data_IF_270175724929
#
_entry.id   IF_270175724929
#
_cell.length_a   1.000
_cell.length_b   1.000
_cell.length_c   1.000
_cell.angle_alpha   90.00
_cell.angle_beta   90.00
_cell.angle_gamma   90.00
#
_symmetry.space_group_name_H-M   'P 1'
#
loop_
_entity.id
_entity.type
_entity.pdbx_description
1 polymer ?
#
# COMPACT_ATOMS: atom_id res chain seq x y z
N UNK A 1 -5.70 -22.55 -3.42
CA UNK A 1 -5.18 -22.66 -4.83
C UNK A 1 -4.17 -21.90 -5.66
N UNK A 2 -4.59 -20.17 -5.19
CA UNK A 2 -3.53 -19.53 -6.07
C UNK A 2 -2.62 -19.62 -5.69
N UNK A 3 -1.55 -19.93 -4.44
CA UNK A 3 -0.49 -20.35 -4.47
C UNK A 3 0.07 -21.67 -5.01
N UNK A 4 -0.95 -22.61 -5.66
CA UNK A 4 -0.24 -23.46 -6.30
C UNK A 4 -0.29 -23.21 -8.08
N UNK A 5 -1.15 -22.17 -8.00
CA UNK A 5 -1.12 -21.74 -9.82
C UNK A 5 -0.02 -20.93 -9.94
N UNK A 6 0.65 -19.93 -8.76
CA UNK A 6 2.04 -18.80 -8.82
C UNK A 6 3.05 -19.86 -8.68
N UNK A 7 3.16 -21.25 -8.10
CA UNK A 7 4.27 -22.11 -8.10
C UNK A 7 4.11 -22.95 -9.10
N UNK A 8 3.11 -22.93 -9.63
CA UNK A 8 3.62 -23.05 -11.25
C UNK A 8 3.84 -22.50 -12.25
N UNK A 9 3.47 -21.18 -12.04
CA UNK A 9 3.92 -20.11 -13.29
C UNK A 9 5.50 -19.87 -13.20
N UNK A 10 6.27 -20.20 -11.79
CA UNK A 10 7.36 -20.06 -11.44
C UNK A 10 7.91 -21.23 -11.97
N UNK A 11 7.41 -22.17 -12.62
CA UNK A 11 8.03 -23.66 -12.94
C UNK A 11 9.08 -24.70 -12.11
N UNK A 12 8.93 -24.01 -10.91
CA UNK A 12 10.19 -24.31 -9.64
C UNK A 12 11.10 -23.42 -9.79
N UNK A 13 11.21 -22.62 -10.70
CA UNK A 13 12.54 -21.34 -10.37
C UNK A 13 12.12 -20.57 -9.01
N UNK A 14 12.92 -20.04 -8.75
CA UNK A 14 13.42 -18.95 -7.74
C UNK A 14 12.36 -17.82 -8.00
N UNK A 15 11.39 -17.55 -6.98
CA UNK A 15 10.14 -16.40 -7.09
C UNK A 15 10.78 -14.92 -7.01
N UNK A 16 10.74 -13.93 -7.92
CA UNK A 16 11.45 -12.90 -8.21
C UNK A 16 10.69 -11.67 -8.79
N UNK A 17 10.71 -10.48 -8.07
CA UNK A 17 9.64 -9.10 -9.03
C UNK A 17 10.23 -9.65 -10.26
N UNK A 18 11.33 -9.52 -10.41
CA UNK A 18 12.53 -9.42 -11.62
C UNK A 18 11.83 -10.28 -12.90
N UNK A 19 12.10 -11.24 -12.37
CA UNK A 19 11.60 -12.96 -12.95
C UNK A 19 9.64 -12.66 -13.64
N UNK A 20 9.07 -12.21 -12.50
CA UNK A 20 7.44 -12.31 -12.92
C UNK A 20 7.23 -11.43 -13.57
N UNK A 21 7.90 -9.73 -13.63
CA UNK A 21 7.73 -9.05 -14.41
C UNK A 21 8.66 -9.18 -16.02
N UNK A 22 9.44 -10.23 -16.20
CA UNK A 22 9.49 -10.79 -16.92
C UNK A 22 8.69 -11.38 -17.96
N UNK A 23 8.13 -12.73 -16.92
CA UNK A 23 7.48 -13.74 -17.77
C UNK A 23 6.06 -13.21 -18.20
N UNK A 24 5.63 -12.21 -17.29
CA UNK A 24 4.20 -11.23 -17.44
C UNK A 24 4.26 -9.88 -18.48
N UNK A 25 5.56 -9.83 -19.22
CA UNK A 25 5.77 -8.62 -20.14
C UNK A 25 5.43 -9.43 -21.78
N UNK A 26 5.61 -11.00 -21.56
CA UNK A 26 5.22 -11.75 -22.75
C UNK A 26 3.74 -11.75 -22.68
N UNK A 27 2.67 -11.56 -22.02
CA UNK A 27 1.82 -11.89 -22.49
C UNK A 27 0.72 -10.72 -22.23
N UNK A 28 -0.44 -10.76 -22.81
CA UNK A 28 -1.37 -9.69 -23.08
C UNK A 28 -1.58 -9.16 -21.41
N UNK A 29 -2.16 -8.01 -21.72
CA UNK A 29 -2.48 -7.10 -20.69
C UNK A 29 -3.35 -7.69 -20.07
N UNK A 30 -4.38 -8.26 -20.56
CA UNK A 30 -5.54 -8.69 -19.59
C UNK A 30 -4.79 -9.79 -18.73
N UNK A 31 -3.96 -10.95 -18.83
CA UNK A 31 -3.68 -12.06 -18.85
C UNK A 31 -2.19 -11.61 -17.68
N UNK A 32 -1.93 -10.59 -18.12
CA UNK A 32 -1.03 -9.86 -16.95
C UNK A 32 -1.56 -9.55 -15.83
N UNK A 33 -2.81 -8.87 -15.83
CA UNK A 33 -3.59 -8.55 -14.61
C UNK A 33 -4.02 -9.34 -14.07
N UNK A 34 -4.63 -10.24 -14.79
CA UNK A 34 -4.57 -11.74 -14.12
C UNK A 34 -3.78 -11.99 -13.11
N UNK A 35 -2.66 -12.33 -13.77
CA UNK A 35 -1.73 -12.96 -13.11
C UNK A 35 -1.14 -12.26 -11.64
N UNK A 36 -1.05 -11.01 -11.73
CA UNK A 36 -1.06 -9.85 -10.84
C UNK A 36 -1.98 -9.91 -9.62
N UNK A 37 -3.07 -10.34 -10.25
CA UNK A 37 -4.56 -10.34 -9.49
C UNK A 37 -4.06 -12.05 -8.29
N UNK A 38 -3.50 -13.07 -9.53
CA UNK A 38 -2.93 -14.17 -8.26
C UNK A 38 -2.28 -14.23 -7.17
N UNK A 39 -1.26 -13.39 -7.76
CA UNK A 39 0.04 -13.15 -6.63
C UNK A 39 -0.84 -12.55 -5.21
N UNK A 40 -1.91 -11.70 -5.70
CA UNK A 40 -1.89 -10.83 -4.38
C UNK A 40 -3.04 -11.37 -3.72
N UNK A 41 -4.21 -12.75 -4.06
CA UNK A 41 -4.78 -13.76 -3.45
C UNK A 41 -4.15 -14.76 -2.54
N UNK A 42 -2.92 -15.22 -3.90
CA UNK A 42 -2.11 -16.09 -2.98
C UNK A 42 -1.94 -15.57 -1.32
N UNK A 43 -0.98 -14.09 -1.36
CA UNK A 43 -0.47 -12.88 -0.65
C UNK A 43 -1.75 -13.04 0.85
N UNK A 44 -2.67 -12.69 0.16
CA UNK A 44 -3.92 -12.75 1.31
C UNK A 44 -4.54 -14.13 1.99
N UNK A 45 -4.47 -15.52 0.70
CA UNK A 45 -5.55 -16.32 1.15
C UNK A 45 -4.57 -17.60 1.31
N UNK A 46 -3.02 -17.80 0.88
CA UNK A 46 -2.25 -19.02 1.47
C UNK A 46 -0.69 -18.17 1.98
N UNK A 47 -0.84 -17.57 2.82
CA UNK A 47 0.22 -16.90 3.54
C UNK A 47 1.32 -17.83 3.97
N UNK A 48 0.56 -18.71 5.13
CA UNK A 48 0.85 -19.83 5.65
C UNK A 48 1.27 -20.74 5.09
N UNK A 49 0.83 -20.85 3.85
CA UNK A 49 1.24 -21.99 2.95
C UNK A 49 2.40 -21.49 1.88
N UNK A 50 2.44 -20.30 1.93
CA UNK A 50 3.71 -20.08 0.88
C UNK A 50 4.99 -20.13 2.02
N UNK A 51 5.78 -21.05 1.08
CA UNK A 51 6.92 -21.22 1.67
C UNK A 51 8.09 -19.52 1.66
N UNK A 52 8.96 -19.96 2.86
CA UNK A 52 10.29 -18.95 2.69
C UNK A 52 10.57 -18.13 1.63
N UNK A 53 10.72 -18.80 0.44
CA UNK A 53 11.15 -17.67 -0.58
C UNK A 53 9.82 -16.82 -1.45
N UNK A 54 8.58 -17.19 -1.22
CA UNK A 54 7.29 -17.15 -1.88
C UNK A 54 7.08 -15.96 -1.33
N UNK A 55 7.28 -15.47 0.23
CA UNK A 55 7.13 -14.94 1.25
C UNK A 55 7.57 -13.57 0.95
N UNK A 56 8.89 -13.11 0.65
CA UNK A 56 9.56 -12.09 0.50
C UNK A 56 9.16 -11.92 -1.14
N UNK A 57 9.02 -12.70 -1.91
CA UNK A 57 8.84 -12.54 -3.79
C UNK A 57 7.39 -11.61 -3.39
N UNK A 58 6.12 -12.02 -2.60
CA UNK A 58 4.89 -11.66 -2.54
C UNK A 58 4.93 -10.19 -1.59
N UNK A 59 5.75 -10.19 -0.95
CA UNK A 59 5.69 -8.76 -0.17
C UNK A 59 6.30 -7.59 -0.99
N UNK A 60 7.96 -8.05 -1.96
CA UNK A 60 8.32 -7.35 -2.99
C UNK A 60 7.39 -7.25 -4.11
N UNK A 61 6.09 -7.69 -4.35
CA UNK A 61 5.58 -7.35 -5.05
C UNK A 61 4.38 -6.78 -5.33
N UNK A 62 3.91 -6.69 -4.10
CA UNK A 62 3.10 -5.85 -3.48
C UNK A 62 4.04 -4.52 -3.01
N UNK A 63 4.74 -4.31 -2.79
CA UNK A 63 5.67 -3.01 -2.43
C UNK A 63 5.97 -2.18 -3.92
N UNK A 64 6.39 -3.17 -5.08
CA UNK A 64 6.22 -2.48 -6.16
C UNK A 64 5.07 -1.89 -6.80
N UNK A 65 3.78 -2.57 -6.44
CA UNK A 65 2.49 -2.65 -7.45
C UNK A 65 1.16 -1.76 -5.62
N UNK A 66 1.83 -0.92 -5.33
CA UNK A 66 1.37 -0.51 -3.81
C UNK A 66 -0.69 -0.22 -4.34
N UNK A 67 -0.42 0.90 -5.49
CA UNK A 67 -1.45 1.24 -5.96
C UNK A 67 -2.76 0.09 -6.42
N UNK A 68 -2.01 -0.74 -7.11
CA UNK A 68 -2.99 -1.90 -7.99
C UNK A 68 -3.30 -2.91 -6.85
N UNK A 69 -2.66 -2.72 -5.71
CA UNK A 69 -2.65 -4.06 -4.33
C UNK A 69 -3.72 -3.03 -3.63
N UNK A 70 -3.97 -2.11 -3.33
CA UNK A 70 -4.70 -1.45 -2.95
C UNK A 70 -6.35 -1.14 -3.37
N UNK A 71 -5.88 -1.06 -5.05
CA UNK A 71 -7.04 -0.71 -5.67
C UNK A 71 -8.00 -2.55 -5.64
N UNK A 72 -7.26 -3.77 -5.73
CA UNK A 72 -7.65 -4.71 -5.40
C UNK A 72 -8.56 -4.81 -4.11
N UNK A 73 -7.39 -4.66 -3.40
CA UNK A 73 -8.18 -4.80 -1.37
C UNK A 73 -9.70 -4.09 -1.37
N UNK A 74 -9.42 -2.15 -2.11
CA UNK A 74 -10.72 -1.85 -1.99
C UNK A 74 -11.58 -2.31 -2.82
N UNK A 75 -11.52 -2.64 -3.38
CA UNK A 75 -12.71 -2.93 -4.88
C UNK A 75 -13.01 -4.33 -5.44
N UNK A 76 -12.23 -5.19 -4.81
CA UNK A 76 -12.62 -6.51 -5.02
C UNK A 76 -12.81 -7.72 -3.44
N UNK A 77 -12.53 -7.03 -2.23
CA UNK A 77 -12.79 -7.48 -1.12
C UNK A 77 -13.57 -6.58 -0.18
N UNK A 78 -13.53 -6.82 1.08
CA UNK A 78 -14.48 -6.47 2.13
C UNK A 78 -14.01 -4.71 2.98
N UNK A 79 -12.75 -5.43 2.72
CA UNK A 79 -11.97 -4.22 3.25
C UNK A 79 -11.90 -2.63 2.98
N UNK A 80 -12.44 -2.85 1.17
CA UNK A 80 -13.05 -1.41 0.77
C UNK A 80 -14.52 -0.81 1.29
N UNK A 81 -15.31 -1.69 2.26
CA UNK A 81 -16.45 -1.10 2.83
C UNK A 81 -16.19 -0.66 4.11
N UNK A 82 -14.86 -1.29 4.90
CA UNK A 82 -14.56 -1.77 6.10
C UNK A 82 -13.30 0.04 6.48
N UNK A 83 -12.92 0.78 5.54
CA UNK A 83 -12.24 1.44 5.35
C UNK A 83 -13.04 3.04 6.15
N UNK A 84 -12.22 3.08 7.15
CA UNK A 84 -12.86 5.04 7.68
C UNK A 84 -12.66 6.40 6.71
N UNK A 85 -13.86 6.55 6.68
CA UNK A 85 -13.90 7.52 6.01
C UNK A 85 -12.87 8.98 6.59
N UNK A 86 -11.91 9.47 5.66
CA UNK A 86 -11.54 10.43 6.52
C UNK A 86 -12.01 11.86 5.90
N UNK A 87 -12.90 13.03 7.41
CA UNK A 87 -13.30 13.89 6.98
C UNK A 87 -13.00 15.12 6.94
N UNK A 88 -11.64 15.50 7.75
CA UNK A 88 -10.53 16.52 7.30
C UNK A 88 -9.06 15.80 6.60
N UNK A 89 -8.83 15.51 5.89
CA UNK A 89 -7.49 14.70 5.41
C UNK A 89 -6.63 15.40 5.26
N UNK A 90 -6.69 16.88 4.99
CA UNK A 90 -5.54 17.70 5.47
C UNK A 90 -5.70 17.87 6.86
N UNK A 91 -6.51 17.87 8.05
CA UNK A 91 -5.82 17.72 9.31
C UNK A 91 -5.32 16.72 9.62
N UNK A 92 -5.89 15.82 9.23
CA UNK A 92 -5.19 14.43 9.97
C UNK A 92 -4.02 14.30 9.13
N UNK A 93 -3.36 14.42 7.68
CA UNK A 93 -2.05 14.77 7.42
C UNK A 93 -1.01 15.76 8.06
N UNK A 94 -1.25 16.65 8.32
CA UNK A 94 -0.52 17.36 9.46
C UNK A 94 -0.04 16.74 10.51
N UNK A 95 -1.46 16.31 11.38
CA UNK A 95 -0.84 15.09 12.78
C UNK A 95 -0.05 13.96 12.32
N UNK A 96 -0.28 13.46 11.11
CA UNK A 96 0.43 12.21 11.05
C UNK A 96 1.95 12.63 10.64
N UNK A 97 2.53 13.62 9.95
CA UNK A 97 3.58 13.94 9.47
C UNK A 97 4.33 14.98 10.49
N UNK A 98 3.43 15.31 11.91
CA UNK A 98 4.28 15.83 13.11
C UNK A 98 4.89 14.76 13.63
N UNK A 99 4.37 13.32 13.97
CA UNK A 99 4.53 12.42 14.86
C UNK A 99 5.43 11.28 14.36
N UNK A 100 5.04 11.50 12.59
CA UNK A 100 6.31 10.67 11.43
C UNK A 100 7.30 11.45 10.72
N UNK A 101 7.18 12.39 10.42
CA UNK A 101 8.14 13.57 9.75
C UNK A 101 9.10 14.27 10.63
N UNK A 102 8.66 14.85 11.49
CA UNK A 102 9.33 15.51 12.64
C UNK A 102 11.13 14.38 13.50
N UNK A 103 10.57 13.26 13.57
CA UNK A 103 11.29 12.62 14.51
C UNK A 103 12.30 11.36 13.35
N UNK A 104 12.79 12.46 12.15
CA UNK A 104 13.57 11.65 11.11
C UNK A 104 15.17 10.93 11.15
N UNK A 105 15.26 10.62 12.65
CA UNK A 105 16.25 10.23 12.62
C UNK A 105 16.39 8.84 12.33
N UNK A 106 15.02 8.02 12.12
CA UNK A 106 15.04 6.55 11.47
C UNK A 106 14.06 6.72 10.56
N UNK A 107 14.27 6.58 9.38
CA UNK A 107 13.60 7.32 8.06
C UNK A 107 12.85 5.69 7.75
N UNK A 108 11.33 6.07 8.22
CA UNK A 108 10.27 5.37 7.69
C UNK A 108 10.28 5.61 6.10
N UNK A 109 9.66 4.21 5.10
CA UNK A 109 9.96 4.80 4.05
C UNK A 109 8.17 5.36 3.62
N UNK A 110 8.44 7.21 3.38
CA UNK A 110 7.16 7.72 3.00
C UNK A 110 6.24 6.64 2.44
N UNK A 111 6.74 5.81 1.51
CA UNK A 111 5.93 5.13 0.53
C UNK A 111 5.35 4.22 1.52
N UNK A 112 6.06 3.34 2.69
CA UNK A 112 5.41 2.48 3.64
C UNK A 112 4.63 2.92 4.33
N UNK A 113 4.72 4.15 4.98
CA UNK A 113 3.31 4.88 5.84
C UNK A 113 2.50 5.36 4.78
N UNK A 114 2.58 5.90 4.00
CA UNK A 114 0.84 6.08 2.77
C UNK A 114 0.48 5.10 2.23
N UNK A 115 0.93 3.60 2.36
CA UNK A 115 0.56 2.71 1.73
C UNK A 115 -0.61 1.70 3.12
N UNK A 116 0.27 2.08 4.40
CA UNK A 116 -0.32 1.72 5.34
C UNK A 116 -1.22 2.34 5.80
N UNK A 117 -1.44 3.89 5.32
CA UNK A 117 -2.66 4.73 5.92
C UNK A 117 -4.02 4.15 4.76
N UNK A 118 -3.30 4.16 3.50
CA UNK A 118 -4.56 3.94 2.64
C UNK A 118 -4.78 2.59 3.31
N UNK A 119 -4.32 1.77 3.41
CA UNK A 119 -5.14 0.18 3.35
C UNK A 119 -6.54 0.52 4.57
N UNK A 120 -6.61 1.53 5.53
CA UNK A 120 -7.77 1.25 6.54
C UNK A 120 -8.33 2.65 6.25
N UNK A 121 -8.04 3.67 5.51
CA UNK A 121 -8.70 4.93 5.28
C UNK A 121 -8.73 5.44 4.29
N UNK A 122 -10.05 6.38 4.15
CA UNK A 122 -10.30 6.81 2.82
C UNK A 122 -9.85 8.37 2.76
N UNK A 123 -9.01 8.31 2.41
CA UNK A 123 -8.23 9.90 1.98
C UNK A 123 -9.08 10.55 1.06
N UNK A 124 -9.15 9.95 -0.33
CA UNK A 124 -9.89 10.08 -1.60
C UNK A 124 -8.63 10.18 -2.38
N UNK A 125 -7.06 9.73 -2.16
CA UNK A 125 -6.20 10.30 -3.00
C UNK A 125 -5.47 8.77 -3.11
N UNK A 126 -4.84 8.86 -3.94
CA UNK A 126 -3.65 7.91 -4.57
C UNK A 126 -2.23 7.88 -4.18
N UNK A 127 -1.66 6.55 -3.69
CA UNK A 127 -0.65 6.52 -3.17
C UNK A 127 0.59 7.65 -3.55
N UNK A 128 0.57 7.72 -4.69
CA UNK A 128 1.91 8.59 -5.24
C UNK A 128 1.17 10.09 -4.81
N UNK A 129 -0.27 10.52 -4.68
CA UNK A 129 -0.44 11.93 -4.35
C UNK A 129 -0.35 12.08 -2.85
N UNK A 130 -0.55 11.09 -2.03
CA UNK A 130 -0.31 11.25 -0.29
C UNK A 130 1.27 11.75 -0.11
N UNK A 131 1.66 10.78 -0.74
CA UNK A 131 3.17 10.55 -0.38
C UNK A 131 3.96 11.72 -1.03
N UNK A 132 3.48 12.88 -2.46
CA UNK A 132 4.12 13.43 -2.21
C UNK A 132 3.50 14.40 -1.40
N UNK A 133 2.42 14.70 -0.81
CA UNK A 133 1.94 15.96 -0.13
C UNK A 133 2.55 15.70 1.11
N UNK A 134 2.82 14.42 1.87
CA UNK A 134 3.45 13.84 3.13
C UNK A 134 4.89 14.75 2.90
N UNK A 135 6.10 14.59 1.68
CA UNK A 135 6.97 15.12 1.66
C UNK A 135 7.48 16.94 1.81
N UNK A 136 6.34 17.13 0.93
CA UNK A 136 6.28 18.87 0.27
C UNK A 136 5.44 19.67 1.71
N UNK A 137 4.78 19.41 2.06
CA UNK A 137 4.02 19.63 3.58
C UNK A 137 4.66 19.74 4.33
N UNK A 138 5.53 20.73 5.18
CA UNK A 138 6.39 20.68 6.32
C UNK A 138 5.33 21.52 7.41
N UNK A 139 4.78 20.67 8.28
CA UNK A 139 4.59 21.36 9.36
C UNK A 139 5.00 21.58 10.95
N UNK A 140 5.05 22.75 11.00
CA UNK A 140 5.96 23.05 12.67
C UNK A 140 4.39 22.38 14.10
N UNK A 141 5.59 22.66 14.96
CA UNK A 141 4.48 22.58 16.15
C UNK A 141 3.68 23.33 16.26
N UNK A 142 3.96 24.93 15.44
CA UNK A 142 3.49 26.06 15.53
C UNK A 142 2.00 26.14 15.01
N UNK A 143 2.34 25.25 13.70
CA UNK A 143 0.88 24.85 12.92
C UNK A 143 -0.05 23.91 13.75
N UNK A 144 -0.06 23.31 15.06
CA UNK A 144 -0.48 22.30 15.64
C UNK A 144 -1.19 23.46 17.10
N UNK A 145 -0.66 24.36 17.27
CA UNK A 145 -1.29 25.31 18.30
C UNK A 145 -2.68 26.14 17.53
N UNK A 146 -1.76 26.79 16.53
CA UNK A 146 -2.49 26.99 15.84
C UNK A 146 -4.22 26.33 15.21
N UNK A 147 -4.23 24.91 15.32
CA UNK A 147 -5.15 24.09 15.17
C UNK A 147 -5.71 23.78 16.56
N UNK A 148 -4.78 24.00 17.48
CA UNK A 148 -6.09 23.50 18.79
C UNK A 148 -6.06 25.02 19.06
N UNK A 149 -5.87 25.72 18.62
CA UNK A 149 -6.31 27.73 19.24
C UNK A 149 -7.67 28.08 18.44
N UNK A 150 -8.11 27.12 17.31
CA UNK A 150 -9.24 27.03 16.74
C UNK A 150 -10.35 27.30 17.61
N UNK A 151 -11.11 27.68 18.30
CA UNK A 151 -12.11 27.56 19.10
C UNK A 151 -13.13 26.73 18.47
N UNK A 152 -13.32 25.66 18.82
CA UNK A 152 -14.34 24.38 18.67
C UNK A 152 -15.85 24.90 19.09
N UNK A 153 -16.44 25.74 17.88
CA UNK A 153 -17.55 26.00 18.08
C UNK A 153 -18.17 24.86 17.38
N UNK A 154 -18.65 23.84 18.25
CA UNK A 154 -19.59 23.18 18.23
C UNK A 154 -21.23 23.52 18.77
#
# INVERSE_FOLDING_TARGET
MYYKELKRFFEGEYPSVKRFIAKTALLPSQERAQWLRIAFEAALHNWEEANSEFQPFLVNLTKCNRQSFLDYLHKATVMGSLRFKVENPILLRKVIWLLEGGARERKSSSWDLCSSLLYGMDFGLKVNSLHQYMRTDIFTTDDMVELLEIPLFF
#
